data_IF_422631353538
#
_entry.id   IF_422631353538
#
_cell.length_a   1.000
_cell.length_b   1.000
_cell.length_c   1.000
_cell.angle_alpha   90.00
_cell.angle_beta   90.00
_cell.angle_gamma   90.00
#
_symmetry.space_group_name_H-M   'P 1'
#
loop_
_entity.id
_entity.type
_entity.pdbx_description
1 polymer ?
#
# COMPACT_ATOMS: atom_id res chain seq x y z
N UNK A 1 -44.61 -32.59 -39.32
CA UNK A 1 -44.41 -31.00 -38.59
C UNK A 1 -43.25 -30.78 -37.62
N UNK A 2 -42.76 -30.21 -38.39
CA UNK A 2 -41.58 -30.33 -37.25
C UNK A 2 -40.55 -28.87 -37.95
N UNK A 3 -40.75 -28.38 -39.04
CA UNK A 3 -40.12 -27.08 -39.47
C UNK A 3 -40.11 -25.74 -37.93
N UNK A 4 -41.19 -25.64 -37.65
CA UNK A 4 -41.61 -24.72 -36.57
C UNK A 4 -41.22 -24.97 -35.00
N UNK A 5 -40.11 -25.73 -34.97
CA UNK A 5 -39.49 -25.66 -33.25
C UNK A 5 -38.09 -25.59 -33.49
N UNK A 6 -37.44 -25.94 -34.88
CA UNK A 6 -36.53 -25.39 -35.28
C UNK A 6 -36.26 -24.29 -35.46
N UNK A 7 -36.77 -23.87 -35.91
CA UNK A 7 -36.94 -22.01 -36.09
C UNK A 7 -37.31 -21.31 -34.71
N UNK A 8 -37.79 -21.99 -33.85
CA UNK A 8 -37.88 -21.16 -32.22
C UNK A 8 -37.07 -21.50 -31.40
N UNK A 9 -35.88 -22.53 -31.57
CA UNK A 9 -34.73 -22.59 -30.70
C UNK A 9 -33.40 -21.58 -32.13
N UNK A 10 -33.41 -21.73 -32.45
CA UNK A 10 -32.68 -20.85 -33.45
C UNK A 10 -32.82 -19.05 -32.79
N UNK A 11 -34.32 -18.72 -33.15
CA UNK A 11 -34.84 -17.58 -32.52
C UNK A 11 -34.26 -17.51 -30.55
N UNK A 12 -34.30 -18.40 -29.97
CA UNK A 12 -34.03 -18.58 -28.58
C UNK A 12 -32.19 -18.35 -28.65
N UNK A 13 -31.97 -19.05 -29.45
CA UNK A 13 -30.41 -18.88 -29.41
C UNK A 13 -29.65 -17.84 -29.99
N UNK A 14 -30.50 -17.31 -30.63
CA UNK A 14 -30.11 -15.77 -31.61
C UNK A 14 -29.95 -14.74 -30.39
N UNK A 15 -30.88 -14.76 -29.36
CA UNK A 15 -31.82 -13.80 -28.70
C UNK A 15 -30.76 -13.81 -26.80
N UNK A 16 -30.27 -14.78 -27.01
CA UNK A 16 -29.31 -14.89 -25.62
C UNK A 16 -28.02 -14.42 -26.11
N UNK A 17 -27.44 -14.93 -27.70
CA UNK A 17 -26.64 -14.52 -27.84
C UNK A 17 -26.55 -13.24 -28.09
N UNK A 18 -27.09 -12.10 -28.27
CA UNK A 18 -27.85 -10.89 -28.47
C UNK A 18 -27.54 -10.27 -27.12
N UNK A 19 -28.17 -11.08 -26.43
CA UNK A 19 -28.27 -10.99 -24.69
C UNK A 19 -26.59 -10.72 -23.76
N UNK A 20 -26.11 -11.84 -24.40
CA UNK A 20 -24.50 -11.99 -24.16
C UNK A 20 -23.60 -10.75 -24.28
N UNK A 21 -24.23 -9.97 -25.65
CA UNK A 21 -23.78 -9.00 -26.06
C UNK A 21 -23.48 -7.68 -25.53
N UNK A 22 -25.23 -7.99 -24.69
CA UNK A 22 -24.83 -6.68 -23.64
C UNK A 22 -24.33 -6.69 -22.22
N UNK A 23 -24.26 -7.75 -21.93
CA UNK A 23 -23.89 -8.31 -20.64
C UNK A 23 -22.32 -7.98 -20.36
N UNK A 24 -21.25 -7.51 -20.92
CA UNK A 24 -19.90 -7.54 -20.51
C UNK A 24 -19.18 -6.19 -20.91
N UNK A 25 -19.81 -5.07 -21.18
CA UNK A 25 -18.88 -4.01 -20.56
C UNK A 25 -18.76 -3.31 -19.33
N UNK A 26 -18.80 -4.07 -18.65
CA UNK A 26 -18.39 -3.58 -17.13
C UNK A 26 -16.87 -2.10 -17.89
N UNK A 27 -16.92 -0.94 -17.66
CA UNK A 27 -16.14 -0.30 -18.27
C UNK A 27 -15.58 -0.50 -16.61
N UNK A 28 -14.52 -0.62 -16.24
CA UNK A 28 -13.63 -1.00 -14.84
C UNK A 28 -13.50 0.84 -14.89
N UNK A 29 -14.42 1.68 -14.20
CA UNK A 29 -14.15 3.09 -13.44
C UNK A 29 -12.59 2.88 -13.08
N UNK A 30 -11.64 3.33 -13.45
CA UNK A 30 -10.43 3.30 -13.01
C UNK A 30 -10.88 4.78 -11.81
N UNK A 31 -10.84 4.31 -10.63
CA UNK A 31 -11.27 5.08 -9.53
C UNK A 31 -10.05 5.01 -8.95
N UNK A 32 -9.26 6.34 -9.31
CA UNK A 32 -7.58 6.88 -8.67
C UNK A 32 -8.02 7.24 -7.33
N UNK A 33 -7.66 6.71 -6.61
CA UNK A 33 -7.47 7.49 -5.31
C UNK A 33 -6.43 7.80 -4.89
N UNK A 34 -6.45 8.91 -3.91
CA UNK A 34 -4.75 9.29 -3.15
C UNK A 34 -5.08 9.88 -1.72
N UNK A 35 -4.19 9.41 -1.97
CA UNK A 35 -3.85 9.38 -0.04
C UNK A 35 -3.12 10.31 0.08
N UNK A 36 -2.62 11.14 0.58
CA UNK A 36 -1.87 11.97 1.34
C UNK A 36 -1.52 11.89 2.83
N UNK A 37 -0.62 11.19 3.32
CA UNK A 37 -0.43 11.29 5.00
C UNK A 37 -0.02 12.74 5.50
N UNK A 38 -0.78 12.77 6.89
CA UNK A 38 -0.74 14.25 7.31
C UNK A 38 0.48 14.17 8.48
N UNK A 39 1.18 15.51 8.56
CA UNK A 39 1.88 15.21 9.68
C UNK A 39 1.06 15.05 11.10
N UNK A 40 1.88 14.36 11.92
CA UNK A 40 0.68 14.19 13.03
C UNK A 40 1.54 14.86 13.96
N UNK A 41 0.78 15.70 14.63
CA UNK A 41 1.57 16.37 16.12
C UNK A 41 2.59 17.64 15.39
N UNK A 42 2.99 17.92 16.44
CA UNK A 42 4.23 19.02 16.82
C UNK A 42 5.28 18.64 15.75
N UNK A 43 5.35 17.51 15.41
CA UNK A 43 6.34 16.70 14.65
C UNK A 43 6.31 17.04 13.29
N UNK A 44 7.74 18.15 13.13
CA UNK A 44 7.38 18.51 11.17
C UNK A 44 8.36 17.85 10.58
N UNK A 45 7.89 16.30 11.28
CA UNK A 45 9.23 15.48 10.40
C UNK A 45 8.55 14.24 8.95
N UNK A 46 8.70 15.03 8.42
CA UNK A 46 8.37 14.23 6.81
C UNK A 46 8.61 13.03 6.77
N UNK A 47 7.18 12.35 6.52
CA UNK A 47 7.13 10.32 6.36
C UNK A 47 7.55 10.03 5.02
N UNK A 48 8.04 9.06 5.00
CA UNK A 48 8.76 8.27 4.03
C UNK A 48 8.23 6.80 3.95
N UNK A 49 7.74 6.23 2.66
CA UNK A 49 7.59 5.07 2.87
C UNK A 49 8.23 4.39 2.77
N UNK A 50 8.50 2.98 3.65
CA UNK A 50 9.37 1.76 3.19
C UNK A 50 8.91 1.04 2.39
N UNK A 51 7.92 0.88 2.60
CA UNK A 51 7.62 -0.45 2.03
C UNK A 51 6.10 -0.30 1.35
N UNK A 52 5.55 -1.21 0.13
CA UNK A 52 4.09 -1.12 -0.35
C UNK A 52 3.90 -2.45 -0.51
N UNK A 53 2.61 -3.33 -0.03
CA UNK A 53 2.39 -4.11 -0.70
C UNK A 53 0.86 -4.22 -1.06
N UNK A 54 0.56 -4.81 -2.05
CA UNK A 54 -0.68 -5.13 -2.80
C UNK A 54 -1.28 -6.72 -2.48
N UNK A 55 -2.20 -6.58 -1.83
CA UNK A 55 -2.68 -8.22 -2.22
C UNK A 55 -3.66 -8.67 -2.66
N UNK A 56 -3.71 -9.77 -3.42
CA UNK A 56 -4.78 -10.86 -3.93
C UNK A 56 -5.74 -10.22 -4.09
N UNK A 57 -6.75 -10.04 -3.00
CA UNK A 57 -7.76 -9.28 -3.32
C UNK A 57 -8.17 -8.70 -4.01
N UNK A 58 -6.83 -7.57 -4.51
CA UNK A 58 -7.08 -7.01 -5.62
C UNK A 58 -7.55 -5.07 -4.56
N UNK A 59 -7.78 -5.17 -3.51
CA UNK A 59 -8.15 -4.21 -3.21
C UNK A 59 -7.69 -3.53 -2.30
N UNK A 60 -7.02 -4.26 -1.23
CA UNK A 60 -6.58 -3.44 -0.11
C UNK A 60 -4.62 -3.66 -0.48
N UNK A 61 -4.02 -2.28 -0.18
CA UNK A 61 -2.98 -1.57 -0.14
C UNK A 61 -1.69 -1.86 0.99
N UNK A 62 -1.24 -2.40 1.62
CA UNK A 62 -0.52 -1.76 3.11
C UNK A 62 0.51 -1.11 2.74
N UNK A 63 0.89 0.00 3.34
CA UNK A 63 1.82 1.46 3.13
C UNK A 63 2.43 0.89 4.39
N UNK A 64 3.81 0.88 4.38
CA UNK A 64 4.50 1.25 5.54
C UNK A 64 5.30 2.13 5.72
N UNK A 65 4.95 2.84 6.57
CA UNK A 65 5.92 4.38 6.80
C UNK A 65 6.46 4.57 7.96
N UNK A 66 7.49 5.33 7.34
CA UNK A 66 9.34 5.50 8.63
C UNK A 66 9.20 7.18 8.56
N UNK A 67 9.36 7.52 10.10
CA UNK A 67 9.45 8.62 10.03
C UNK A 67 11.17 9.07 10.55
N UNK A 68 11.70 10.32 10.34
CA UNK A 68 12.90 10.54 11.08
C UNK A 68 12.65 10.79 12.13
N UNK A 69 13.27 10.94 12.95
CA UNK A 69 13.20 11.22 14.42
C UNK A 69 14.62 11.60 15.41
N UNK A 70 14.92 13.02 15.15
CA UNK A 70 16.38 13.43 15.72
C UNK A 70 16.44 12.79 17.34
N UNK A 71 15.80 12.44 18.01
CA UNK A 71 15.92 12.09 19.47
C UNK A 71 16.09 10.21 19.35
N UNK A 72 16.62 9.50 18.42
CA UNK A 72 17.14 8.48 18.17
C UNK A 72 18.13 8.18 19.80
N UNK A 73 18.41 7.20 20.48
CA UNK A 73 19.47 7.12 20.85
C UNK A 73 21.02 6.59 19.82
N UNK A 74 20.55 6.27 18.69
CA UNK A 74 21.80 6.17 17.78
C UNK A 74 22.36 7.44 17.38
N UNK A 75 23.65 8.02 17.04
CA UNK A 75 23.78 9.53 16.44
C UNK A 75 24.37 8.62 15.24
N UNK A 76 23.26 9.00 14.34
CA UNK A 76 23.26 8.15 12.88
C UNK A 76 23.92 9.76 12.21
N UNK A 77 24.35 10.59 12.63
CA UNK A 77 25.30 12.11 11.87
C UNK A 77 26.68 11.71 11.13
N UNK A 78 27.03 10.44 11.77
CA UNK A 78 28.34 10.10 12.06
C UNK A 78 28.72 9.00 10.83
N UNK A 79 27.57 8.86 10.35
CA UNK A 79 27.55 7.27 9.32
C UNK A 79 26.63 8.13 7.88
N UNK A 80 25.96 9.51 7.55
CA UNK A 80 25.37 10.22 6.95
C UNK A 80 23.58 9.41 7.19
N UNK A 81 23.73 8.61 8.00
CA UNK A 81 22.30 8.29 8.04
C UNK A 81 21.30 9.05 8.67
N UNK A 82 19.76 8.39 8.55
CA UNK A 82 18.59 9.33 9.54
C UNK A 82 18.30 8.43 10.60
N UNK A 83 18.05 8.62 11.99
CA UNK A 83 17.41 8.18 13.08
C UNK A 83 15.65 8.10 12.69
N UNK A 84 15.06 6.49 13.13
CA UNK A 84 13.95 6.27 13.02
C UNK A 84 13.21 6.59 14.26
N UNK A 85 11.63 6.85 13.73
CA UNK A 85 10.89 7.06 15.31
C UNK A 85 10.51 5.18 15.52
N UNK A 86 10.57 5.23 16.71
CA UNK A 86 10.18 3.53 17.16
C UNK A 86 8.88 3.82 17.45
N UNK A 87 7.67 3.66 16.45
CA UNK A 87 6.59 3.83 15.93
C UNK A 87 6.30 2.67 14.95
N UNK A 88 5.47 1.73 15.09
CA UNK A 88 5.03 0.96 13.53
C UNK A 88 3.78 1.89 13.21
N UNK A 89 4.00 2.19 12.13
CA UNK A 89 2.81 3.06 11.34
C UNK A 89 2.52 2.55 9.72
N UNK A 90 1.58 2.04 10.00
CA UNK A 90 0.65 0.69 9.05
C UNK A 90 -0.33 1.81 8.18
N UNK A 91 -1.12 1.85 7.13
CA UNK A 91 -1.66 2.58 5.99
C UNK A 91 -2.48 1.35 5.69
N UNK A 92 -3.62 0.75 5.78
CA UNK A 92 -4.40 0.17 4.88
C UNK A 92 -5.11 0.69 4.44
N UNK A 93 -4.83 1.11 2.92
CA UNK A 93 -5.68 1.70 1.92
C UNK A 93 -6.65 1.00 1.14
N UNK A 94 -7.83 0.88 1.10
CA UNK A 94 -8.70 0.45 -0.31
C UNK A 94 -9.43 0.93 -0.62
N UNK A 95 -9.21 -0.21 -2.27
CA UNK A 95 -9.54 0.45 -3.56
C UNK A 95 -11.00 1.50 -3.55
N UNK A 96 -11.93 1.66 -2.69
CA UNK A 96 -12.87 2.13 -2.05
C UNK A 96 -12.67 3.71 -1.73
N UNK A 97 -11.24 4.32 -1.46
CA UNK A 97 -10.45 5.55 -0.85
C UNK A 97 -9.95 5.41 0.66
N UNK A 98 -11.12 4.05 1.34
CA UNK A 98 -11.27 4.03 2.64
C UNK A 98 -9.84 3.92 3.32
N UNK A 99 -8.79 4.89 4.35
CA UNK A 99 -7.53 4.46 4.62
C UNK A 99 -8.32 4.38 5.83
N UNK A 100 -7.26 2.88 6.45
CA UNK A 100 -7.44 2.45 7.99
C UNK A 100 -5.97 2.82 8.74
N UNK A 101 -5.79 3.11 9.71
CA UNK A 101 -4.46 3.90 10.22
C UNK A 101 -3.96 2.53 11.39
N UNK A 102 -2.58 1.69 11.10
CA UNK A 102 -2.45 0.83 12.44
C UNK A 102 -1.21 1.86 12.60
N UNK A 103 -0.99 1.95 13.81
CA UNK A 103 -0.03 2.91 14.66
C UNK A 103 0.11 1.99 16.51
N UNK A 104 0.26 1.01 16.25
CA UNK A 104 0.65 -0.07 17.95
C UNK A 104 1.56 0.41 18.40
N UNK A 105 1.13 1.14 19.78
CA UNK A 105 2.27 0.99 20.72
C UNK A 105 3.07 -0.15 21.02
N UNK A 106 4.49 -0.46 20.18
CA UNK A 106 4.90 -1.84 20.50
C UNK A 106 5.83 -1.88 21.57
N UNK A 107 5.74 -0.59 22.46
CA UNK A 107 6.76 -0.88 23.70
C UNK A 107 8.42 -1.23 23.62
N UNK A 108 8.76 -0.89 22.04
CA UNK A 108 9.58 -1.56 21.94
C UNK A 108 11.54 -0.76 22.43
N UNK A 109 12.03 -1.55 23.14
CA UNK A 109 13.20 -0.84 22.73
C UNK A 109 13.82 0.60 21.92
N UNK A 110 14.62 1.22 22.60
CA UNK A 110 14.98 1.86 21.26
C UNK A 110 15.63 1.30 20.15
N UNK A 111 15.58 1.53 19.07
CA UNK A 111 16.13 1.13 17.80
C UNK A 111 17.24 1.83 17.86
N UNK A 112 18.47 0.88 17.58
CA UNK A 112 20.05 1.28 17.58
C UNK A 112 20.58 1.48 15.90
N UNK A 113 20.06 1.29 15.03
CA UNK A 113 20.57 1.44 14.01
C UNK A 113 19.73 2.85 13.25
N UNK A 114 21.03 2.75 11.89
CA UNK A 114 20.61 4.14 11.17
C UNK A 114 20.10 3.77 9.65
N UNK A 115 19.08 4.23 9.11
CA UNK A 115 18.99 4.10 7.70
C UNK A 115 19.88 5.04 7.13
N UNK A 116 20.70 4.34 5.90
CA UNK A 116 21.63 5.04 5.16
C UNK A 116 20.99 6.04 3.84
N UNK A 117 21.67 7.26 3.91
CA UNK A 117 20.68 7.64 2.79
C UNK A 117 21.74 7.30 1.66
N UNK A 118 21.73 6.01 1.01
CA UNK A 118 22.16 5.81 0.00
C UNK A 118 21.84 7.14 -1.42
N UNK A 119 22.87 7.51 -1.74
CA UNK A 119 22.74 8.48 -3.02
C UNK A 119 21.65 7.63 -4.41
N UNK A 120 21.37 6.44 -4.69
CA UNK A 120 20.92 5.56 -4.91
C UNK A 120 19.31 5.04 -4.60
N UNK A 121 18.36 6.07 -4.50
CA UNK A 121 16.73 5.22 -4.81
C UNK A 121 16.43 4.44 -3.24
N UNK A 122 17.04 3.79 -2.83
CA UNK A 122 17.18 2.78 -1.93
C UNK A 122 17.75 2.87 -0.78
N UNK A 123 17.13 2.63 0.12
CA UNK A 123 17.49 2.50 1.45
C UNK A 123 17.50 1.46 1.91
N UNK A 124 19.03 1.49 2.76
CA UNK A 124 19.31 -0.34 2.98
C UNK A 124 19.64 0.09 4.33
N UNK A 125 19.21 -1.05 5.38
CA UNK A 125 19.04 -0.77 6.83
C UNK A 125 20.52 -1.82 6.87
N UNK A 126 21.46 -0.77 7.52
CA UNK A 126 22.78 -1.51 7.85
C UNK A 126 22.73 -1.67 9.74
N UNK A 127 22.75 -2.78 10.31
CA UNK A 127 22.97 -2.63 11.86
C UNK A 127 24.53 -2.34 12.52
N UNK A 128 24.66 -1.27 13.07
CA UNK A 128 25.71 -0.76 13.69
C UNK A 128 26.16 -2.31 14.71
N UNK A 129 27.15 -3.30 14.18
CA UNK A 129 27.66 -4.50 15.17
C UNK A 129 28.85 -3.79 16.04
N UNK A 130 28.50 -3.15 17.11
CA UNK A 130 29.44 -2.74 18.32
C UNK A 130 28.83 -3.92 18.80
N UNK A 131 29.50 -5.20 19.10
CA UNK A 131 29.31 -5.58 20.71
C UNK A 131 30.93 -5.72 20.95
N UNK A 132 31.11 -4.58 22.28
CA UNK A 132 32.43 -4.96 22.78
C UNK A 132 31.61 -5.02 24.37
#
# INVERSE_FOLDING_TARGET
>A
MELSSVNLSYKLLALYLFLCLFMTSTKSQLNYFNYTETKLGDQNTQPLVADIKTYDDGLTILVHIVRNKSTSTADCSKVQGMSLEQQLRIRVILRNGTVKEIDPDLKLDPINYCLLNNTNTKYEIKKHNNII
#
